data_IF_788994739976
#
_entry.id   IF_788994739976
#
_cell.length_a   1.000
_cell.length_b   1.000
_cell.length_c   1.000
_cell.angle_alpha   90.00
_cell.angle_beta   90.00
_cell.angle_gamma   90.00
#
_symmetry.space_group_name_H-M   'P 1'
#
loop_
_entity.id
_entity.type
_entity.pdbx_description
1 polymer ?
#
# COMPACT_ATOMS: atom_id res chain seq x y z
N UNK A 1 18.13 11.87 1.51
CA UNK A 1 17.01 12.14 2.05
C UNK A 1 15.69 11.31 1.42
N UNK A 2 14.68 11.72 2.20
CA UNK A 2 13.77 10.90 2.26
C UNK A 2 12.60 12.01 1.24
N UNK A 3 12.20 11.04 0.19
CA UNK A 3 11.14 11.96 -0.63
C UNK A 3 9.79 12.10 0.19
N UNK A 4 9.23 12.98 -0.27
CA UNK A 4 7.12 13.41 -0.58
C UNK A 4 6.94 11.14 -0.97
N UNK A 5 5.70 11.37 -0.25
CA UNK A 5 4.83 10.30 -1.00
C UNK A 5 4.47 10.21 -2.27
N UNK A 6 3.66 10.01 -3.24
CA UNK A 6 2.81 10.37 -4.55
C UNK A 6 1.68 9.44 -4.22
N UNK A 7 0.71 10.88 -5.22
CA UNK A 7 -0.61 10.74 -5.45
C UNK A 7 -0.24 9.62 -6.54
N UNK A 8 -1.46 8.66 -7.04
CA UNK A 8 -1.54 7.95 -8.20
C UNK A 8 -1.71 9.17 -9.56
N UNK A 9 -1.22 8.84 -10.46
CA UNK A 9 -0.81 9.62 -11.99
C UNK A 9 -3.01 9.82 -12.56
N UNK A 10 -3.41 8.20 -12.77
CA UNK A 10 -4.38 7.83 -13.20
C UNK A 10 -5.38 7.41 -12.63
N UNK A 11 -6.31 6.47 -12.64
CA UNK A 11 -7.41 5.52 -12.43
C UNK A 11 -6.88 4.62 -11.93
N UNK A 12 -5.72 3.92 -12.45
CA UNK A 12 -5.12 2.94 -12.79
C UNK A 12 -3.77 2.40 -11.81
N UNK A 13 -3.48 3.16 -11.26
CA UNK A 13 -1.69 2.88 -10.70
C UNK A 13 -1.42 2.93 -9.12
N UNK A 14 -3.28 2.71 -8.92
CA UNK A 14 -2.73 2.83 -7.03
C UNK A 14 -2.42 1.93 -6.74
N UNK A 15 -1.61 0.51 -7.32
CA UNK A 15 -0.96 -0.89 -6.81
C UNK A 15 0.86 0.01 -7.19
N UNK A 16 1.37 0.10 -8.44
CA UNK A 16 2.72 0.59 -8.66
C UNK A 16 3.14 2.03 -7.35
N UNK A 17 2.19 2.74 -7.24
CA UNK A 17 2.32 4.13 -6.82
C UNK A 17 2.63 3.39 -5.12
N UNK A 18 1.17 2.66 -4.86
CA UNK A 18 1.82 2.52 -3.61
C UNK A 18 3.42 1.74 -2.95
N UNK A 19 3.81 0.67 -3.66
CA UNK A 19 4.19 -0.10 -3.64
C UNK A 19 5.83 1.21 -3.59
N UNK A 20 5.91 2.40 -4.69
CA UNK A 20 6.82 3.28 -4.98
C UNK A 20 7.32 3.82 -3.47
N UNK A 21 5.96 3.96 -3.04
CA UNK A 21 5.81 4.97 -1.94
C UNK A 21 6.66 4.66 -0.43
N UNK A 22 6.40 3.10 -0.61
CA UNK A 22 6.81 2.33 0.40
C UNK A 22 8.46 2.10 0.25
N UNK A 23 8.60 2.56 -0.78
CA UNK A 23 10.50 2.49 -1.16
C UNK A 23 10.86 3.86 -0.62
N UNK A 24 9.97 4.89 -0.89
CA UNK A 24 10.35 6.51 -0.70
C UNK A 24 10.39 6.30 0.43
N UNK A 25 9.24 5.46 1.68
CA UNK A 25 9.44 5.89 3.13
C UNK A 25 10.74 5.04 4.01
N UNK A 26 11.10 3.80 2.86
CA UNK A 26 12.10 3.28 3.85
C UNK A 26 13.05 3.32 3.23
N UNK A 27 13.41 4.22 2.26
CA UNK A 27 15.10 4.65 1.88
C UNK A 27 15.16 6.07 1.20
N UNK A 28 16.34 6.29 1.35
CA UNK A 28 16.68 8.22 0.65
C UNK A 28 16.91 7.66 -0.70
N UNK A 29 16.16 9.24 -1.18
CA UNK A 29 15.98 9.23 -2.74
C UNK A 29 17.59 8.83 -3.81
N UNK A 30 18.67 8.98 -3.19
CA UNK A 30 19.77 9.16 -3.32
C UNK A 30 20.48 7.57 -3.66
N UNK A 31 19.67 6.61 -3.10
CA UNK A 31 19.48 5.38 -2.78
C UNK A 31 18.73 4.49 -3.82
N UNK A 32 17.31 5.16 -4.26
CA UNK A 32 16.41 4.39 -5.11
C UNK A 32 16.96 4.32 -5.85
N UNK A 33 17.20 3.21 -6.85
CA UNK A 33 17.37 2.74 -8.21
C UNK A 33 16.55 3.04 -9.17
N UNK A 34 16.58 3.83 -10.19
CA UNK A 34 15.75 3.78 -11.51
C UNK A 34 15.19 3.00 -12.30
N UNK A 35 16.20 1.74 -12.43
CA UNK A 35 15.67 0.37 -13.10
C UNK A 35 14.27 0.16 -11.94
N UNK A 36 14.32 -0.08 -10.54
CA UNK A 36 13.20 -0.52 -10.06
C UNK A 36 12.28 0.38 -10.02
N UNK A 37 12.37 1.48 -10.15
CA UNK A 37 11.07 2.61 -10.92
C UNK A 37 10.28 2.16 -11.74
N UNK A 38 10.98 1.74 -12.84
CA UNK A 38 10.75 1.40 -14.33
C UNK A 38 9.72 0.32 -13.86
N UNK A 39 10.61 -0.71 -13.88
CA UNK A 39 10.21 -2.47 -13.34
C UNK A 39 8.78 -2.17 -12.62
N UNK A 40 8.92 -1.66 -11.01
CA UNK A 40 7.55 -1.79 -10.84
C UNK A 40 6.17 -1.28 -11.64
N UNK A 41 6.11 -0.08 -12.27
CA UNK A 41 5.23 0.80 -13.00
C UNK A 41 4.88 -0.76 -13.98
N UNK A 42 5.68 -1.03 -14.61
CA UNK A 42 5.84 -1.59 -15.88
C UNK A 42 5.35 -3.21 -15.35
N UNK A 43 5.41 -3.54 -14.14
CA UNK A 43 4.63 -4.94 -14.09
C UNK A 43 3.45 -5.25 -13.24
N UNK A 44 2.80 -3.95 -12.84
CA UNK A 44 1.72 -4.01 -11.90
C UNK A 44 0.87 -3.47 -12.57
N UNK A 45 0.55 -2.78 -13.69
CA UNK A 45 -0.35 -3.05 -14.93
C UNK A 45 -0.83 -3.53 -15.34
N UNK A 46 -0.77 -4.76 -15.17
CA UNK A 46 -1.21 -5.86 -15.89
C UNK A 46 -2.56 -6.61 -16.28
N UNK A 47 -3.57 -5.60 -15.92
CA UNK A 47 -4.84 -6.20 -16.21
C UNK A 47 -5.48 -5.26 -17.23
N UNK A 48 -6.59 -6.22 -17.69
CA UNK A 48 -7.51 -5.53 -18.69
C UNK A 48 -9.14 -5.02 -18.16
N UNK A 49 -9.94 -4.28 -18.59
CA UNK A 49 -11.19 -4.23 -18.65
C UNK A 49 -11.97 -5.25 -19.40
N UNK A 50 -13.27 -4.87 -19.32
CA UNK A 50 -14.10 -5.72 -20.31
C UNK A 50 -14.18 -5.36 -21.75
N UNK A 51 -13.38 -4.35 -22.12
CA UNK A 51 -13.29 -3.93 -23.78
C UNK A 51 -12.11 -4.74 -24.20
N UNK A 52 -11.09 -5.34 -23.21
CA UNK A 52 -9.50 -5.86 -23.55
C UNK A 52 -8.60 -4.64 -23.57
N UNK A 53 -9.15 -3.44 -22.97
CA UNK A 53 -8.22 -2.32 -22.85
C UNK A 53 -6.67 -2.66 -21.65
N UNK A 54 -5.91 -2.36 -21.97
CA UNK A 54 -4.64 -3.09 -21.23
C UNK A 54 -4.84 -1.75 -19.86
N UNK A 55 -4.23 -2.29 -18.59
CA UNK A 55 -3.94 -1.38 -17.31
C UNK A 55 -5.29 -1.09 -16.75
N UNK A 56 -6.55 -1.18 -17.34
CA UNK A 56 -7.89 -0.58 -16.76
C UNK A 56 -8.60 -1.01 -15.65
N UNK A 57 -7.79 -1.82 -15.28
CA UNK A 57 -8.21 -2.26 -13.83
C UNK A 57 -6.94 -2.72 -12.64
N UNK A 58 -6.08 -1.68 -13.24
CA UNK A 58 -5.23 -1.80 -12.25
C UNK A 58 -4.03 -3.37 -11.85
N UNK A 59 -3.69 -3.08 -11.24
CA UNK A 59 -2.99 -4.05 -10.73
C UNK A 59 -3.55 -5.46 -10.20
N UNK A 60 -3.34 -6.53 -10.26
CA UNK A 60 -3.48 -8.32 -10.28
C UNK A 60 -2.47 -8.51 -8.88
N UNK A 61 -3.65 -9.34 -8.01
CA UNK A 61 -2.69 -10.54 -6.98
C UNK A 61 -1.38 -10.58 -7.62
N UNK A 62 -1.41 -11.38 -8.86
CA UNK A 62 -0.58 -12.15 -9.29
C UNK A 62 0.42 -11.01 -10.10
N UNK A 63 0.50 -9.83 -10.07
CA UNK A 63 1.26 -9.53 -10.63
C UNK A 63 2.02 -8.68 -8.86
N UNK A 64 0.73 -8.42 -8.09
CA UNK A 64 1.88 -8.24 -6.67
C UNK A 64 2.66 -9.38 -6.23
N UNK A 65 2.57 -10.51 -6.16
CA UNK A 65 3.46 -11.78 -6.18
C UNK A 65 4.74 -11.65 -7.22
N UNK A 66 4.28 -10.91 -8.07
CA UNK A 66 5.78 -11.40 -8.97
C UNK A 66 6.51 -10.34 -8.64
N UNK A 67 6.15 -9.03 -8.42
CA UNK A 67 6.56 -7.62 -8.14
C UNK A 67 7.65 -8.45 -6.75
N UNK A 68 7.09 -8.52 -5.68
CA UNK A 68 7.48 -9.39 -4.32
C UNK A 68 8.56 -10.09 -4.79
N UNK A 69 8.29 -11.25 -5.39
CA UNK A 69 9.70 -12.07 -6.03
C UNK A 69 11.26 -11.51 -7.12
N UNK A 70 10.55 -10.58 -7.53
CA UNK A 70 11.23 -9.17 -8.41
C UNK A 70 12.25 -8.72 -7.56
N UNK A 71 11.43 -7.96 -6.39
CA UNK A 71 11.82 -7.36 -5.53
C UNK A 71 12.69 -7.78 -4.72
N UNK A 72 12.77 -8.96 -4.21
CA UNK A 72 13.56 -9.97 -3.53
C UNK A 72 14.34 -10.20 -4.32
N UNK A 73 14.81 -10.66 -5.55
CA UNK A 73 16.13 -10.46 -6.12
C UNK A 73 16.90 -9.79 -6.68
N UNK A 74 15.96 -8.38 -6.77
CA UNK A 74 16.90 -6.70 -7.48
C UNK A 74 17.68 -7.03 -5.74
N UNK A 75 16.92 -6.96 -4.67
CA UNK A 75 17.94 -6.87 -3.14
C UNK A 75 19.00 -7.28 -3.12
N UNK A 76 19.25 -9.29 -4.10
CA UNK A 76 20.58 -9.70 -3.89
C UNK A 76 21.17 -9.47 -4.67
N UNK A 77 20.75 -9.30 -5.92
CA UNK A 77 21.56 -8.72 -6.77
C UNK A 77 22.58 -7.46 -7.11
N UNK A 78 21.45 -6.28 -6.47
CA UNK A 78 21.60 -5.11 -6.29
C UNK A 78 22.79 -4.81 -4.80
N UNK A 79 22.73 -5.86 -4.23
CA UNK A 79 22.93 -5.47 -2.19
C UNK A 79 22.39 -4.47 -2.13
N UNK A 80 21.11 -4.25 -2.45
CA UNK A 80 19.79 -3.44 -1.92
C UNK A 80 19.01 -4.15 -0.86
N UNK A 81 19.09 -3.28 0.66
CA UNK A 81 18.74 -3.71 1.91
C UNK A 81 16.77 -3.24 2.23
N UNK A 82 16.55 -4.28 0.92
CA UNK A 82 15.16 -4.58 0.60
C UNK A 82 15.11 -6.11 0.83
N UNK A 83 13.60 -6.20 1.36
CA UNK A 83 13.20 -7.77 1.44
C UNK A 83 11.68 -7.50 1.47
N UNK A 84 11.18 -8.47 1.31
CA UNK A 84 9.21 -8.06 0.84
C UNK A 84 9.00 -9.09 1.46
N UNK A 85 7.33 -9.81 1.63
CA UNK A 85 6.83 -10.73 1.75
C UNK A 85 5.05 -10.40 1.00
N UNK A 86 4.90 -11.11 0.13
CA UNK A 86 3.56 -10.98 0.04
C UNK A 86 2.41 -12.08 0.75
N UNK A 87 1.42 -11.48 1.07
CA UNK A 87 0.69 -12.23 1.95
C UNK A 87 -1.15 -12.26 1.39
N UNK A 88 -1.50 -13.35 1.51
CA UNK A 88 -2.92 -13.07 0.87
C UNK A 88 -3.94 -13.91 1.99
N UNK A 89 -5.48 -13.62 1.32
CA UNK A 89 -6.40 -14.98 2.51
C UNK A 89 -6.45 -14.43 3.45
N UNK A 90 -6.83 -14.89 4.41
CA UNK A 90 -6.70 -15.22 6.08
C UNK A 90 -5.70 -15.02 6.49
N UNK A 91 -4.29 -14.73 6.19
CA UNK A 91 -3.08 -14.39 6.59
C UNK A 91 -3.47 -12.45 6.53
N UNK A 92 -3.77 -11.90 5.63
CA UNK A 92 -4.31 -10.65 5.75
C UNK A 92 -4.79 -10.03 6.51
N UNK A 93 -4.78 -10.11 7.91
CA UNK A 93 -5.70 -9.30 9.28
C UNK A 93 -4.58 -7.90 9.84
N UNK A 94 -5.62 -7.23 10.13
CA UNK A 94 -4.60 -6.39 11.61
C UNK A 94 -5.18 -7.05 12.63
N UNK A 95 -4.46 -8.20 13.69
CA UNK A 95 -5.56 -8.63 14.78
C UNK A 95 -3.96 -8.93 14.93
N UNK A 96 -3.49 -8.89 16.45
CA UNK A 96 -2.22 -9.21 17.50
C UNK A 96 -1.62 -10.64 16.80
N UNK A 97 -0.60 -10.39 16.27
CA UNK A 97 0.52 -11.67 15.86
C UNK A 97 0.19 -11.73 14.24
N UNK A 98 -0.53 -11.26 13.73
CA UNK A 98 -0.72 -11.17 12.23
C UNK A 98 0.43 -10.31 11.73
N UNK A 99 0.89 -11.28 10.60
CA UNK A 99 2.04 -11.25 9.52
C UNK A 99 1.94 -9.32 9.44
N UNK A 100 1.05 -8.99 9.45
CA UNK A 100 1.09 -7.15 8.95
C UNK A 100 0.89 -6.60 9.95
N UNK A 101 0.68 -7.08 10.85
CA UNK A 101 0.57 -6.36 12.34
C UNK A 101 2.21 -6.28 12.97
N UNK A 102 2.73 -7.71 12.80
CA UNK A 102 4.19 -7.50 13.11
C UNK A 102 5.13 -7.03 12.10
N UNK A 103 4.81 -6.34 10.91
CA UNK A 103 5.75 -6.29 10.35
C UNK A 103 5.63 -4.34 10.34
N UNK A 104 4.20 -3.88 10.84
CA UNK A 104 4.15 -2.22 11.19
C UNK A 104 5.11 -2.27 12.50
N UNK A 105 4.94 -3.34 13.42
CA UNK A 105 5.89 -3.14 15.06
C UNK A 105 7.53 -3.25 14.69
N UNK A 106 7.60 -3.74 13.46
CA UNK A 106 9.13 -3.61 13.59
C UNK A 106 10.05 -2.60 12.33
N UNK A 107 8.97 -1.83 12.04
CA UNK A 107 9.39 -0.53 11.65
C UNK A 107 9.24 -0.53 9.86
N UNK A 108 8.91 -2.40 9.34
CA UNK A 108 8.11 -2.16 8.12
C UNK A 108 7.06 -1.27 7.43
N UNK A 109 6.65 -1.26 6.45
CA UNK A 109 5.70 -1.12 6.06
C UNK A 109 4.33 -2.17 4.86
N UNK A 110 3.42 -1.62 4.72
CA UNK A 110 2.74 -2.60 4.00
C UNK A 110 1.76 -2.22 3.06
N UNK A 111 1.74 -2.63 1.49
CA UNK A 111 1.01 -2.29 0.36
C UNK A 111 -0.47 -2.75 0.97
N UNK A 112 -1.38 -2.73 1.22
CA UNK A 112 -2.57 -3.40 1.42
C UNK A 112 -3.78 -2.90 0.75
N UNK A 113 -4.28 -4.24 0.07
CA UNK A 113 -5.47 -4.17 -0.62
C UNK A 113 -6.94 -3.90 0.06
N UNK A 114 -7.64 -3.19 -0.29
CA UNK A 114 -8.97 -2.59 0.48
C UNK A 114 -10.01 -1.69 -0.32
N UNK A 115 -11.30 -1.39 -0.16
CA UNK A 115 -11.92 -0.92 -1.53
C UNK A 115 -12.37 0.49 -0.60
N UNK A 116 -12.27 1.41 -1.71
CA UNK A 116 -13.06 2.55 -1.78
C UNK A 116 -13.83 2.78 -2.82
N UNK A 117 -15.09 2.14 -3.36
CA UNK A 117 -16.22 1.84 -4.09
C UNK A 117 -15.34 0.69 -4.67
N UNK A 118 -14.35 0.38 -5.25
CA UNK A 118 -13.43 -0.42 -6.39
C UNK A 118 -12.26 -0.99 -5.37
N UNK A 119 -11.70 -2.26 -6.12
CA UNK A 119 -10.51 -2.29 -5.29
C UNK A 119 -9.32 -1.47 -5.60
N UNK A 120 -8.73 -1.18 -4.55
CA UNK A 120 -7.41 -0.18 -3.89
C UNK A 120 -6.66 -0.53 -3.31
N UNK A 121 -5.10 -0.01 -3.78
CA UNK A 121 -3.92 -0.23 -3.03
C UNK A 121 -3.36 1.14 -2.24
N UNK A 122 -3.79 0.68 -1.07
CA UNK A 122 -2.89 2.08 -0.35
C UNK A 122 -1.55 1.36 0.79
N UNK A 123 -0.83 2.47 0.77
CA UNK A 123 0.64 2.16 2.07
C UNK A 123 0.56 2.87 3.23
N UNK A 124 0.30 1.34 4.42
CA UNK A 124 0.39 1.31 6.00
C UNK A 124 1.72 1.48 6.44
N UNK A 125 1.91 2.92 7.15
CA UNK A 125 3.28 2.74 7.56
C UNK A 125 3.45 3.16 9.10
N UNK A 126 2.44 2.88 9.49
CA UNK A 126 2.43 2.36 11.18
C UNK A 126 1.51 2.31 11.71
N UNK A 127 1.25 2.14 13.20
CA UNK A 127 0.20 2.01 14.14
C UNK A 127 0.19 2.84 15.21
N UNK A 128 -0.68 3.58 15.51
CA UNK A 128 -0.88 4.50 16.58
C UNK A 128 -2.70 4.13 17.38
N UNK A 129 -2.16 3.57 18.60
CA UNK A 129 -3.29 3.46 19.32
C UNK A 129 -4.00 2.05 18.97
N UNK A 130 -5.23 2.47 18.47
CA UNK A 130 -6.49 1.38 17.77
C UNK A 130 -6.43 1.99 15.83
N UNK A 131 -5.75 2.68 15.77
CA UNK A 131 -5.26 3.13 14.11
C UNK A 131 -4.38 2.94 13.40
N UNK A 132 -4.71 2.78 12.35
CA UNK A 132 -3.32 2.82 11.37
C UNK A 132 -2.93 3.82 10.82
N UNK A 133 -1.99 4.14 10.66
CA UNK A 133 -1.30 5.08 9.62
C UNK A 133 -1.01 4.99 8.44
N UNK A 134 -1.84 5.52 7.34
CA UNK A 134 -1.64 4.90 5.75
C UNK A 134 -1.21 6.43 4.96
N UNK A 135 -0.82 5.96 4.00
CA UNK A 135 -0.84 6.88 2.75
C UNK A 135 -1.68 6.52 1.53
N UNK A 136 -2.45 6.78 1.13
CA UNK A 136 -3.81 6.57 0.08
C UNK A 136 -3.29 7.40 -1.55
N UNK A 137 -3.19 7.21 -2.43
CA UNK A 137 -2.38 7.21 -3.31
C UNK A 137 -3.31 8.01 -3.94
N UNK A 138 -4.76 7.56 -3.83
CA UNK A 138 -5.89 8.24 -4.57
C UNK A 138 -6.46 9.67 -3.25
N UNK A 139 -5.52 11.00 -4.53
CA UNK A 139 -5.84 12.17 -3.61
C UNK A 139 -7.64 12.69 -3.44
N UNK A 140 -7.60 13.17 -2.51
CA UNK A 140 -8.96 13.96 -1.75
C UNK A 140 -8.87 15.14 -0.87
N UNK A 141 -9.58 15.85 -1.38
CA UNK A 141 -9.62 17.18 -0.34
C UNK A 141 -10.57 17.02 0.67
N UNK A 142 -10.25 17.32 1.48
CA UNK A 142 -11.51 17.00 3.13
C UNK A 142 -12.50 18.11 2.91
N UNK A 143 -12.32 19.54 1.99
CA UNK A 143 -13.22 20.60 1.75
C UNK A 143 -13.66 20.88 0.58
N UNK A 144 -14.03 19.59 -0.16
CA UNK A 144 -14.54 19.29 -1.95
C UNK A 144 -16.08 19.29 -1.42
N UNK A 145 -17.02 19.76 -1.70
CA UNK A 145 -18.08 19.67 -1.81
C UNK A 145 -18.83 18.69 -2.30
N UNK A 146 -17.96 18.04 -3.20
CA UNK A 146 -18.31 16.84 -3.25
C UNK A 146 -17.76 15.45 -3.01
N UNK A 147 -16.78 15.67 -1.70
CA UNK A 147 -16.48 14.49 -1.53
C UNK A 147 -17.69 13.27 -0.76
N UNK A 148 -17.08 12.17 -0.82
CA UNK A 148 -18.44 11.49 -0.94
C UNK A 148 -18.41 11.26 1.01
N UNK A 149 -20.04 10.90 1.20
CA UNK A 149 -20.24 11.21 2.83
C UNK A 149 -19.57 10.19 3.55
N UNK A 150 -18.97 8.63 2.86
CA UNK A 150 -18.38 7.62 3.50
C UNK A 150 -17.18 8.27 4.11
N UNK A 151 -16.35 9.33 3.56
CA UNK A 151 -15.32 9.76 4.39
C UNK A 151 -15.47 10.29 6.18
N UNK A 152 -17.12 11.09 6.02
CA UNK A 152 -17.48 11.57 7.22
C UNK A 152 -17.58 10.66 8.81
N UNK A 153 -17.28 9.62 9.29
CA UNK A 153 -17.04 9.01 10.44
C UNK A 153 -15.65 9.53 11.00
N UNK A 154 -16.01 8.68 12.28
CA UNK A 154 -15.08 9.02 13.38
C UNK A 154 -14.00 7.80 13.14
N UNK A 155 -14.19 7.00 12.25
CA UNK A 155 -13.12 5.64 12.27
C UNK A 155 -11.95 6.42 10.98
N UNK A 156 -12.23 7.22 10.00
CA UNK A 156 -11.30 7.77 8.91
C UNK A 156 -11.09 9.49 9.37
N UNK A 157 -9.57 9.49 9.21
CA UNK A 157 -9.23 10.86 9.71
C UNK A 157 -8.13 11.11 8.55
N UNK A 158 -8.02 12.79 8.16
CA UNK A 158 -7.35 13.19 7.15
C UNK A 158 -6.29 13.99 7.80
N UNK A 159 -5.34 13.73 7.01
CA UNK A 159 -3.95 14.20 7.86
C UNK A 159 -3.53 14.93 6.47
N UNK A 160 -2.75 16.35 6.97
CA UNK A 160 -2.28 17.59 6.27
C UNK A 160 -0.94 17.65 6.39
N UNK A 161 -0.19 17.22 6.93
CA UNK A 161 0.71 17.54 7.88
C UNK A 161 2.14 17.02 7.77
N UNK A 162 1.74 15.57 7.12
CA UNK A 162 2.54 14.03 7.03
C UNK A 162 3.10 13.29 5.82
N UNK A 163 3.65 14.70 4.90
CA UNK A 163 3.95 14.24 3.10
C UNK A 163 4.51 13.16 2.73
N UNK A 164 5.37 12.54 3.88
CA UNK A 164 6.42 11.49 3.71
C UNK A 164 5.99 10.44 4.38
N UNK A 165 4.76 10.39 5.10
CA UNK A 165 4.72 9.58 6.13
C UNK A 165 3.00 8.78 6.02
N UNK A 166 2.02 9.79 6.13
CA UNK A 166 0.75 9.51 5.60
C UNK A 166 0.02 10.75 5.39
N UNK A 167 -1.48 10.44 4.71
CA UNK A 167 -2.61 11.55 5.07
C UNK A 167 -3.56 10.88 5.19
N UNK A 168 -3.94 9.67 5.69
CA UNK A 168 -4.93 9.24 6.37
C UNK A 168 -4.53 8.40 7.54
N UNK A 169 -5.65 8.58 8.40
CA UNK A 169 -5.58 7.87 10.08
C UNK A 169 -6.73 6.87 10.04
N UNK A 170 -6.96 5.38 10.30
CA UNK A 170 -7.95 4.60 9.73
C UNK A 170 -7.87 3.54 10.95
N UNK A 171 -9.28 3.31 11.55
CA UNK A 171 -9.57 2.43 12.42
C UNK A 171 -9.31 1.01 12.15
N UNK A 172 -8.48 0.37 13.18
CA UNK A 172 -8.09 -0.88 13.17
C UNK A 172 -9.23 -1.82 12.95
N UNK A 173 -10.57 -1.80 13.47
CA UNK A 173 -11.76 -2.50 13.18
C UNK A 173 -12.15 -2.13 11.99
N UNK A 174 -12.00 -0.90 11.48
CA UNK A 174 -13.02 -0.75 9.79
C UNK A 174 -12.11 -1.65 8.78
N UNK A 175 -10.73 -1.12 9.15
CA UNK A 175 -10.08 -2.21 8.37
C UNK A 175 -10.17 -3.63 7.73
N UNK A 176 -10.45 -3.96 9.54
CA UNK A 176 -10.67 -5.60 9.35
C UNK A 176 -12.01 -6.04 8.87
N UNK A 177 -13.25 -5.31 8.59
CA UNK A 177 -14.46 -5.98 7.96
C UNK A 177 -14.18 -6.40 6.83
N UNK A 178 -15.34 -7.21 6.47
CA UNK A 178 -15.65 -8.00 5.42
C UNK A 178 -16.56 -7.59 4.56
N UNK A 179 -16.98 -6.57 4.46
CA UNK A 179 -17.82 -5.49 3.68
C UNK A 179 -16.81 -4.72 2.47
N UNK A 180 -16.94 -3.73 1.76
CA UNK A 180 -16.63 -2.97 0.83
C UNK A 180 -16.37 -1.71 0.44
N UNK A 181 -17.20 -1.01 1.79
CA UNK A 181 -16.97 0.38 2.17
C UNK A 181 -15.58 0.86 2.12
N UNK A 182 -15.44 2.14 2.29
CA UNK A 182 -14.55 2.48 2.23
C UNK A 182 -13.57 2.25 3.22
N UNK A 183 -12.16 1.53 2.81
CA UNK A 183 -11.19 1.29 4.09
C UNK A 183 -11.22 0.34 4.59
N UNK A 184 -12.27 -0.93 3.94
CA UNK A 184 -12.79 -2.13 4.59
C UNK A 184 -11.47 -2.64 3.58
N UNK A 185 -11.46 -3.81 4.39
CA UNK A 185 -10.46 -5.41 3.43
C UNK A 185 -11.24 -6.26 2.55
N UNK A 186 -12.67 -6.20 2.99
CA UNK A 186 -13.31 -7.50 2.10
C UNK A 186 -13.48 -8.28 2.70
N UNK A 187 -13.82 -9.15 2.44
CA UNK A 187 -13.57 -10.81 2.36
C UNK A 187 -12.25 -11.25 2.45
N UNK A 188 -12.14 -12.76 3.39
CA UNK A 188 -10.95 -12.53 3.90
C UNK A 188 -10.22 -13.36 2.49
N UNK A 189 -10.84 -14.24 1.30
CA UNK A 189 -10.03 -14.92 0.38
C UNK A 189 -9.52 -13.67 -1.11
N UNK A 190 -10.40 -12.71 -0.29
CA UNK A 190 -9.97 -11.80 -1.64
C UNK A 190 -8.71 -10.40 -1.12
N UNK A 191 -8.51 -10.96 0.18
CA UNK A 191 -7.15 -9.68 0.87
C UNK A 191 -5.94 -10.48 0.24
N UNK A 192 -5.37 -9.16 -0.10
CA UNK A 192 -3.94 -9.27 -0.17
C UNK A 192 -2.95 -7.87 0.46
N UNK A 193 -1.80 -8.44 0.81
CA UNK A 193 -0.44 -7.95 0.97
C UNK A 193 0.15 -7.47 0.55
N UNK A 194 1.58 -6.65 0.48
CA UNK A 194 2.68 -6.72 -0.22
C UNK A 194 3.58 -6.08 1.19
N UNK A 195 4.30 -6.96 1.94
CA UNK A 195 5.07 -6.13 3.44
C UNK A 195 6.78 -6.06 2.89
N UNK A 196 7.26 -5.18 3.23
CA UNK A 196 8.36 -4.22 2.44
C UNK A 196 8.79 -4.32 3.87
N UNK A 197 10.43 -4.36 3.64
CA UNK A 197 11.56 -4.11 5.02
C UNK A 197 12.87 -3.41 4.87
N UNK A 198 13.23 -2.48 5.45
CA UNK A 198 14.17 -2.23 5.19
C UNK A 198 15.68 -3.21 5.65
N UNK A 199 16.33 -3.74 5.81
CA UNK A 199 17.25 -4.98 6.11
C UNK A 199 18.48 -3.98 6.82
N UNK A 200 17.98 -2.63 6.47
CA UNK A 200 19.50 -2.47 7.55
C UNK A 200 18.73 -1.66 8.87
N UNK A 201 17.84 -1.12 8.74
CA UNK A 201 17.37 -0.67 10.21
C UNK A 201 16.63 -2.05 11.27
N UNK A 202 15.66 -2.91 10.51
CA UNK A 202 14.70 -3.89 10.68
C UNK A 202 15.57 -5.34 10.97
N UNK A 203 16.25 -6.10 11.92
CA UNK A 203 16.20 -7.31 12.37
C UNK A 203 15.38 -8.27 11.73
N UNK A 204 15.02 -8.87 11.03
CA UNK A 204 13.56 -9.81 10.58
C UNK A 204 14.12 -11.24 11.62
#
# INVERSE_FOLDING_TARGET
>A
MKNLLNYQTSEYDCGPVSILNGIRYLFDREDIYPDMIKFIMLYCMDTYNEEGELCKRGTSPAAMSYVTNWLNHFGVIKHFPLYCEHFSGECVTLTPGSPIMDALKKGGVVVLFLYLEIGHYVLLTGIEDDRVLLFDPFYEEEDDPELDEEYFTEEITFINDQPKKANRSVALERLNRTSKDYYEMGELPCRDALVMYNTSLTKL
#
